data_IF_573758521194
#
_entry.id   IF_573758521194
#
_cell.length_a   1.000
_cell.length_b   1.000
_cell.length_c   1.000
_cell.angle_alpha   90.00
_cell.angle_beta   90.00
_cell.angle_gamma   90.00
#
_symmetry.space_group_name_H-M   'P 1'
#
loop_
_entity.id
_entity.type
_entity.pdbx_description
1 polymer ?
#
# COMPACT_ATOMS: atom_id res chain seq x y z
N UNK A 1 9.33 13.81 -0.83
CA UNK A 1 8.69 12.85 -1.71
C UNK A 1 10.17 12.48 -2.65
N UNK A 2 10.67 11.27 -3.06
CA UNK A 2 11.87 11.55 -4.11
C UNK A 2 11.17 11.27 -5.30
N UNK A 3 12.01 11.72 -6.52
CA UNK A 3 11.19 11.99 -7.51
C UNK A 3 11.37 10.57 -8.46
N UNK A 4 12.29 9.54 -7.29
CA UNK A 4 11.94 8.45 -8.62
C UNK A 4 10.18 7.91 -8.44
N UNK A 5 9.76 8.33 -7.68
CA UNK A 5 8.01 7.90 -7.39
C UNK A 5 7.25 8.51 -8.41
N UNK A 6 7.50 9.42 -8.37
CA UNK A 6 6.43 9.98 -9.57
C UNK A 6 7.18 9.59 -11.08
N UNK A 7 8.19 9.06 -11.35
CA UNK A 7 8.82 8.83 -12.68
C UNK A 7 8.11 6.94 -12.28
N UNK A 8 8.19 6.58 -11.54
CA UNK A 8 7.95 4.96 -11.64
C UNK A 8 6.21 5.12 -12.05
N UNK A 9 5.48 5.75 -11.09
CA UNK A 9 3.91 5.88 -11.05
C UNK A 9 3.91 6.40 -12.47
N UNK A 10 4.37 7.28 -12.74
CA UNK A 10 3.86 7.89 -14.36
C UNK A 10 4.19 6.18 -15.56
N UNK A 11 5.41 5.79 -15.35
CA UNK A 11 5.80 4.79 -15.98
C UNK A 11 5.28 3.54 -15.53
N UNK A 12 4.41 3.23 -15.12
CA UNK A 12 3.26 1.83 -14.68
C UNK A 12 1.61 2.48 -14.75
N UNK A 13 1.15 3.93 -14.85
CA UNK A 13 0.23 4.15 -15.37
C UNK A 13 0.02 3.91 -16.76
N UNK A 14 0.94 4.39 -17.39
CA UNK A 14 1.38 4.49 -18.96
C UNK A 14 1.45 2.92 -19.26
N UNK A 15 2.28 1.97 -18.63
CA UNK A 15 1.73 0.53 -19.46
C UNK A 15 0.52 0.16 -18.60
N UNK A 16 -0.40 0.15 -17.87
CA UNK A 16 -1.55 -0.09 -17.92
C UNK A 16 -2.71 0.36 -18.72
N UNK A 17 -1.91 1.72 -18.95
CA UNK A 17 -3.33 2.34 -20.14
C UNK A 17 -2.94 1.71 -21.39
N UNK A 18 -1.84 1.49 -21.88
CA UNK A 18 -1.36 0.57 -22.78
C UNK A 18 -1.81 -0.41 -23.01
N UNK A 19 -1.82 -1.57 -21.76
CA UNK A 19 -2.40 -2.81 -21.83
C UNK A 19 -3.85 -3.16 -21.58
N UNK A 20 -4.28 -1.75 -21.47
CA UNK A 20 -5.98 -1.57 -21.25
C UNK A 20 -6.15 -2.31 -19.68
N UNK A 21 -5.70 -2.14 -18.85
CA UNK A 21 -5.92 -3.21 -17.57
C UNK A 21 -6.74 -2.07 -16.73
N UNK A 22 -7.07 -0.90 -16.80
CA UNK A 22 -7.49 0.17 -16.40
C UNK A 22 -8.53 -0.22 -16.35
N UNK A 23 -10.02 -0.52 -15.64
CA UNK A 23 -11.38 -0.52 -15.75
C UNK A 23 -12.33 0.00 -14.25
N UNK A 24 -13.70 -0.11 -14.38
CA UNK A 24 -14.51 0.13 -13.28
C UNK A 24 -13.96 -0.11 -11.96
N UNK A 25 -13.49 -1.49 -11.92
CA UNK A 25 -12.97 -2.05 -10.80
C UNK A 25 -11.63 -2.28 -10.75
N UNK A 26 -10.84 -1.32 -11.20
CA UNK A 26 -9.62 -1.42 -11.37
C UNK A 26 -8.93 -0.04 -11.49
N UNK A 27 -8.70 0.83 -10.26
CA UNK A 27 -8.78 2.38 -10.76
C UNK A 27 -7.15 3.00 -10.59
N UNK A 28 -6.89 3.96 -11.47
CA UNK A 28 -5.65 4.78 -11.26
C UNK A 28 -5.48 4.97 -9.77
N UNK A 29 -6.24 5.33 -8.87
CA UNK A 29 -6.20 4.94 -7.64
C UNK A 29 -5.57 4.08 -6.74
N UNK A 30 -6.22 2.71 -7.53
CA UNK A 30 -5.58 1.43 -6.76
C UNK A 30 -4.11 1.31 -7.28
N UNK A 31 -3.86 1.67 -8.80
CA UNK A 31 -2.78 1.14 -9.41
C UNK A 31 -1.59 2.13 -8.49
N UNK A 32 -1.77 3.41 -8.58
CA UNK A 32 -1.11 4.65 -7.38
C UNK A 32 -0.15 3.77 -6.06
N UNK A 33 -1.31 3.19 -5.41
CA UNK A 33 -1.10 2.89 -4.34
C UNK A 33 -0.60 1.69 -4.30
N UNK A 34 -0.54 0.55 -5.76
CA UNK A 34 0.02 -0.45 -5.65
C UNK A 34 1.79 0.10 -5.55
N UNK A 35 2.07 0.93 -6.73
CA UNK A 35 3.53 1.38 -6.60
C UNK A 35 3.97 1.55 -5.28
N UNK A 36 3.16 2.42 -4.65
CA UNK A 36 3.27 3.32 -3.18
C UNK A 36 3.87 2.31 -2.17
N UNK A 37 3.02 1.23 -2.33
CA UNK A 37 2.95 -0.01 -1.06
C UNK A 37 4.18 -0.81 -1.42
N UNK A 38 4.31 -0.59 -2.72
CA UNK A 38 6.50 -1.62 -3.70
C UNK A 38 7.45 -0.87 -2.79
N UNK A 39 6.90 0.33 -3.22
CA UNK A 39 7.99 1.37 -3.21
C UNK A 39 8.77 1.70 -1.05
N UNK A 40 7.27 1.27 -0.84
CA UNK A 40 7.96 1.16 0.72
C UNK A 40 8.56 -0.08 0.89
N UNK A 41 8.74 -1.27 0.44
CA UNK A 41 9.28 -2.37 0.60
C UNK A 41 10.90 -1.93 0.42
N UNK A 42 11.31 -0.76 -0.82
CA UNK A 42 12.76 -0.32 -0.65
C UNK A 42 13.17 0.70 -0.07
N UNK A 43 11.94 1.18 1.04
CA UNK A 43 12.29 2.60 1.85
C UNK A 43 12.50 3.53 0.67
N UNK A 44 11.75 3.81 -0.26
CA UNK A 44 11.86 5.12 -1.12
C UNK A 44 10.57 5.98 -1.14
N UNK A 45 9.40 5.17 -0.14
CA UNK A 45 8.34 5.43 0.48
C UNK A 45 7.79 5.33 1.40
N UNK A 46 7.94 6.62 2.76
CA UNK A 46 7.94 5.93 4.41
C UNK A 46 6.73 5.04 4.02
N UNK A 47 6.33 4.36 5.18
CA UNK A 47 5.02 3.29 5.40
C UNK A 47 4.08 4.43 6.47
N UNK A 48 2.71 4.04 6.87
CA UNK A 48 1.93 5.44 7.29
C UNK A 48 2.79 5.40 8.66
N UNK A 49 3.17 4.69 9.66
CA UNK A 49 3.11 4.47 10.59
C UNK A 49 4.56 5.52 11.22
N UNK A 50 5.34 5.62 10.29
CA UNK A 50 6.50 6.71 9.97
C UNK A 50 6.05 8.05 9.90
N UNK A 51 4.92 8.35 9.16
CA UNK A 51 4.05 9.67 9.37
C UNK A 51 3.15 10.18 10.40
N UNK A 52 3.01 9.04 10.96
CA UNK A 52 2.05 9.14 12.31
C UNK A 52 3.17 9.70 13.28
N UNK A 53 4.33 8.87 13.41
CA UNK A 53 5.43 9.06 14.34
C UNK A 53 6.16 10.96 14.08
N UNK A 54 5.85 10.72 12.69
CA UNK A 54 6.48 12.35 12.55
C UNK A 54 5.83 13.64 13.28
N UNK A 55 4.32 13.47 13.15
CA UNK A 55 3.17 14.18 13.46
C UNK A 55 2.51 14.16 14.73
N UNK A 56 2.71 12.95 15.29
CA UNK A 56 2.44 12.58 16.69
C UNK A 56 1.68 13.83 17.33
N UNK A 57 2.87 15.11 17.31
CA UNK A 57 2.65 16.08 18.05
C UNK A 57 1.48 17.46 17.76
N UNK A 58 1.29 17.31 16.28
CA UNK A 58 0.17 18.24 15.87
C UNK A 58 -1.08 17.79 16.20
N UNK A 59 -1.56 18.84 16.17
CA UNK A 59 -3.47 18.80 16.58
C UNK A 59 -4.20 17.58 15.51
N UNK A 60 -5.23 16.69 16.22
CA UNK A 60 -5.59 15.50 15.69
C UNK A 60 -6.54 16.11 14.45
N UNK A 61 -6.77 15.57 13.75
CA UNK A 61 -7.44 15.84 12.32
C UNK A 61 -8.60 14.68 11.99
N UNK A 62 -9.40 14.41 12.28
CA UNK A 62 -10.26 13.60 12.34
C UNK A 62 -11.48 13.48 11.18
N UNK A 63 -11.43 12.56 10.15
CA UNK A 63 -12.29 12.51 9.14
C UNK A 63 -12.97 11.26 9.13
N UNK A 64 -14.34 11.14 9.07
CA UNK A 64 -15.09 9.53 9.92
C UNK A 64 -14.69 8.74 11.09
N UNK A 65 -14.24 9.75 11.72
CA UNK A 65 -13.45 8.89 12.79
C UNK A 65 -12.16 8.33 12.83
N UNK A 66 -11.59 8.67 11.63
CA UNK A 66 -9.61 8.09 11.51
C UNK A 66 -9.43 9.30 11.59
N UNK A 67 -7.75 9.31 12.62
CA UNK A 67 -6.84 10.12 12.25
C UNK A 67 -6.01 10.44 10.82
N UNK A 68 -6.20 11.35 10.71
CA UNK A 68 -5.74 11.67 9.07
C UNK A 68 -4.37 13.05 9.31
N UNK A 69 -4.00 12.88 10.20
CA UNK A 69 -2.31 13.80 10.29
C UNK A 69 -1.51 13.01 9.56
N UNK A 70 -1.37 13.18 8.59
CA UNK A 70 0.36 13.05 7.58
C UNK A 70 0.68 14.34 7.05
N UNK A 71 1.58 14.24 7.24
CA UNK A 71 2.35 15.25 6.79
C UNK A 71 2.11 15.68 5.00
N UNK A 72 1.96 17.02 4.87
CA UNK A 72 1.51 17.28 3.72
C UNK A 72 2.96 18.28 3.18
N UNK A 73 3.45 18.50 4.10
CA UNK A 73 4.69 19.78 4.09
C UNK A 73 5.72 19.11 3.37
N UNK A 74 6.26 19.38 1.93
CA UNK A 74 7.42 17.92 1.32
C UNK A 74 8.83 18.23 2.29
N UNK A 75 8.84 19.77 2.56
CA UNK A 75 10.29 20.00 2.98
C UNK A 75 10.62 19.14 3.96
N UNK A 76 9.89 19.24 5.24
CA UNK A 76 10.01 18.97 6.40
C UNK A 76 10.30 17.26 6.02
N UNK A 77 9.73 16.75 5.07
CA UNK A 77 9.26 15.10 4.65
C UNK A 77 11.15 14.91 4.14
N UNK A 78 11.57 15.92 3.30
CA UNK A 78 12.90 15.71 2.73
C UNK A 78 14.09 15.70 3.48
N UNK A 79 13.93 16.49 4.38
CA UNK A 79 14.92 16.43 5.55
C UNK A 79 14.92 15.24 5.96
N UNK A 80 13.38 14.70 6.67
CA UNK A 80 13.67 13.65 7.12
C UNK A 80 13.77 12.24 6.51
N UNK A 81 13.54 12.13 5.51
CA UNK A 81 13.49 11.07 4.79
C UNK A 81 14.65 10.93 3.30
N UNK A 82 15.54 10.77 3.80
CA UNK A 82 16.49 10.97 2.55
C UNK A 82 16.26 9.09 2.01
N UNK A 83 15.97 8.44 0.79
CA UNK A 83 15.68 7.57 0.62
C UNK A 83 16.75 6.49 1.30
N UNK A 84 16.58 5.34 1.46
CA UNK A 84 17.76 4.85 2.04
C UNK A 84 18.26 3.74 0.73
N UNK A 85 17.78 3.67 -0.60
CA UNK A 85 17.40 2.61 -1.67
C UNK A 85 18.61 3.34 -2.50
N UNK A 86 19.49 2.52 -3.08
CA UNK A 86 20.37 3.11 -4.26
C UNK A 86 20.11 2.87 -5.41
N UNK A 87 18.91 2.50 -5.85
CA UNK A 87 17.95 1.81 -6.85
C UNK A 87 17.57 2.49 -7.49
N UNK A 88 18.17 2.31 -9.06
CA UNK A 88 17.52 3.08 -10.25
C UNK A 88 16.29 3.04 -10.86
N UNK A 89 15.84 4.25 -11.52
CA UNK A 89 14.16 4.11 -11.83
C UNK A 89 13.79 2.88 -12.73
N UNK A 90 14.56 2.73 -13.34
CA UNK A 90 14.30 1.46 -14.24
C UNK A 90 14.67 0.03 -13.31
N UNK A 91 15.38 -0.46 -11.99
CA UNK A 91 15.14 -1.18 -11.18
C UNK A 91 14.05 -1.30 -10.47
N UNK A 92 13.74 0.18 -10.02
CA UNK A 92 12.81 -0.39 -9.32
C UNK A 92 11.39 -0.49 -10.12
N UNK A 93 11.14 -0.18 -11.25
CA UNK A 93 10.10 -0.57 -12.56
C UNK A 93 10.01 -2.23 -12.49
N UNK A 94 11.72 -2.64 -12.87
CA UNK A 94 11.55 -4.08 -12.98
C UNK A 94 10.90 -4.79 -11.91
N UNK A 95 11.34 -4.53 -10.70
CA UNK A 95 11.63 -5.12 -9.42
C UNK A 95 9.66 -5.00 -9.16
N UNK A 96 9.16 -3.64 -9.61
CA UNK A 96 7.82 -4.05 -9.31
C UNK A 96 6.88 -4.48 -10.31
N UNK A 97 7.35 -5.13 -11.01
CA UNK A 97 6.59 -6.13 -12.08
C UNK A 97 6.84 -7.54 -11.39
N UNK A 98 7.78 -7.18 -11.30
CA UNK A 98 8.54 -9.07 -10.56
C UNK A 98 7.73 -9.58 -8.97
N UNK A 99 7.85 -8.05 -8.15
CA UNK A 99 6.65 -8.60 -7.19
C UNK A 99 5.30 -8.82 -7.17
N UNK A 100 4.71 -8.08 -8.06
CA UNK A 100 3.61 -7.81 -8.97
C UNK A 100 2.90 -9.71 -9.54
N UNK A 101 4.10 -10.28 -9.78
CA UNK A 101 4.10 -11.29 -10.27
C UNK A 101 4.34 -12.50 -9.94
N UNK A 102 4.10 -12.43 -8.45
CA UNK A 102 4.39 -13.29 -7.36
C UNK A 102 2.50 -13.33 -7.27
N UNK A 103 1.82 -14.62 -7.90
CA UNK A 103 0.79 -14.58 -7.61
C UNK A 103 0.64 -15.75 -5.66
N UNK A 104 1.73 -15.86 -5.32
CA UNK A 104 1.21 -17.10 -4.11
C UNK A 104 1.50 -15.64 -2.74
N UNK A 105 2.26 -15.33 -3.39
CA UNK A 105 2.27 -13.70 -2.44
C UNK A 105 1.08 -12.87 -2.00
N UNK A 106 0.16 -12.32 -3.17
CA UNK A 106 -0.56 -11.86 -3.41
C UNK A 106 -2.15 -12.59 -2.60
N UNK A 107 -2.15 -13.60 -3.22
CA UNK A 107 -3.35 -14.59 -2.41
C UNK A 107 -3.10 -14.39 -0.76
N UNK A 108 -2.23 -14.66 -0.20
CA UNK A 108 -1.65 -15.07 1.11
C UNK A 108 -1.40 -13.89 1.90
N UNK A 109 -1.06 -12.79 1.70
CA UNK A 109 -0.48 -11.73 2.26
C UNK A 109 -1.73 -9.90 2.17
N UNK A 110 -2.06 -9.67 3.19
CA UNK A 110 -2.50 -8.31 2.80
C UNK A 110 -0.73 -7.07 2.68
N UNK A 111 -1.24 -6.47 1.60
CA UNK A 111 -0.17 -5.16 1.65
C UNK A 111 -0.41 -4.23 2.42
N UNK A 112 -0.07 -4.42 3.74
CA UNK A 112 -0.26 -3.33 4.70
C UNK A 112 0.72 -2.09 4.75
N UNK A 113 -0.25 -0.79 4.44
CA UNK A 113 0.49 0.06 4.01
C UNK A 113 0.72 0.59 5.20
N UNK A 114 -0.08 0.60 6.35
CA UNK A 114 0.39 1.45 7.91
C UNK A 114 1.93 1.01 8.42
N UNK A 115 2.82 -0.39 7.96
CA UNK A 115 3.82 -0.91 8.64
C UNK A 115 4.59 -0.59 6.77
N UNK A 116 4.06 -0.88 5.73
CA UNK A 116 4.66 -1.17 4.93
C UNK A 116 5.40 -2.69 4.84
N UNK A 117 4.60 -3.61 5.11
CA UNK A 117 4.60 -5.27 5.07
C UNK A 117 3.65 -5.77 4.67
N UNK A 118 4.19 -6.69 4.65
CA UNK A 118 3.47 -8.12 4.22
C UNK A 118 2.62 -8.68 6.04
N UNK A 119 1.11 -8.53 5.85
CA UNK A 119 0.71 -8.83 6.44
C UNK A 119 0.02 -10.56 6.34
N UNK A 120 -0.19 -11.48 7.02
CA UNK A 120 -0.98 -13.17 6.63
C UNK A 120 -2.34 -12.19 6.71
N UNK A 121 -2.89 -13.23 5.52
CA UNK A 121 -4.63 -12.23 5.72
C UNK A 121 -5.80 -12.81 6.62
N UNK A 122 -4.78 -14.75 7.09
CA UNK A 122 -5.63 -15.20 7.83
C UNK A 122 -5.65 -14.92 9.19
N UNK A 123 -4.45 -14.36 9.83
CA UNK A 123 -4.51 -13.28 11.08
C UNK A 123 -3.96 -12.04 10.71
N UNK A 124 -4.53 -10.99 9.68
CA UNK A 124 -3.90 -9.83 9.34
C UNK A 124 -4.81 -8.77 10.94
N UNK A 125 -6.16 -9.08 11.35
CA UNK A 125 -6.78 -8.15 12.23
C UNK A 125 -5.75 -8.37 13.57
N UNK A 126 -5.73 -9.67 14.31
CA UNK A 126 -4.57 -10.50 15.29
C UNK A 126 -3.37 -9.76 15.11
N UNK A 127 -2.55 -9.31 14.31
CA UNK A 127 -1.12 -9.45 13.85
C UNK A 127 -1.21 -7.87 13.76
N UNK A 128 -2.32 -7.38 13.24
CA UNK A 128 -1.97 -5.58 13.07
C UNK A 128 -1.90 -5.02 14.16
N UNK A 129 -3.18 -5.78 15.10
CA UNK A 129 -3.18 -4.96 16.60
C UNK A 129 -2.03 -5.21 17.71
N UNK A 130 -1.60 -6.41 17.50
CA UNK A 130 -0.46 -6.40 18.06
C UNK A 130 0.63 -6.10 17.42
N UNK A 131 0.99 -5.26 16.57
CA UNK A 131 2.34 -4.80 15.58
C UNK A 131 1.57 -3.13 16.61
N UNK A 132 0.72 -2.51 15.99
CA UNK A 132 0.40 -1.35 16.43
C UNK A 132 0.23 -0.88 18.00
N UNK A 133 -0.18 -1.86 18.89
CA UNK A 133 0.26 -1.63 19.98
C UNK A 133 1.60 -1.54 20.58
N UNK A 134 2.29 -2.30 19.94
CA UNK A 134 3.96 -2.78 20.11
C UNK A 134 4.68 -1.44 19.75
N UNK A 135 4.05 -0.83 18.41
CA UNK A 135 5.31 0.14 17.83
C UNK A 135 4.85 1.87 18.37
N UNK A 136 3.84 1.96 19.76
CA UNK A 136 3.56 3.15 19.97
C UNK A 136 1.96 3.55 20.43
N UNK A 137 1.67 4.73 21.17
CA UNK A 137 0.13 4.77 21.52
C UNK A 137 -0.35 5.69 20.44
N UNK A 138 -0.93 4.93 20.16
CA UNK A 138 -2.01 5.69 18.48
C UNK A 138 -3.55 5.53 18.54
N UNK A 139 -3.56 6.10 20.19
CA UNK A 139 -5.05 5.17 20.77
C UNK A 139 -5.94 5.46 19.67
N UNK A 140 -5.87 6.58 18.79
CA UNK A 140 -7.45 6.88 17.86
C UNK A 140 -7.38 5.96 16.81
N UNK A 141 -6.37 5.73 16.03
CA UNK A 141 -6.11 4.80 15.34
C UNK A 141 -6.68 3.22 15.65
N UNK A 142 -6.00 2.85 16.69
CA UNK A 142 -6.37 1.55 17.46
C UNK A 142 -7.52 1.17 17.38
N UNK A 143 -8.14 2.33 18.40
CA UNK A 143 -9.72 2.32 18.87
C UNK A 143 -10.75 2.14 17.88
N UNK A 144 -10.29 3.25 16.46
CA UNK A 144 -11.44 3.42 15.79
C UNK A 144 -11.26 1.50 14.34
N UNK A 145 -9.98 0.94 14.47
CA UNK A 145 -9.58 -0.32 14.22
C UNK A 145 -10.50 -1.17 14.63
N UNK A 146 -10.32 -1.51 16.22
CA UNK A 146 -11.15 -2.32 16.71
C UNK A 146 -12.61 -2.10 17.09
N UNK A 147 -12.97 -1.06 16.93
CA UNK A 147 -14.76 -0.92 17.05
C UNK A 147 -15.00 -1.37 14.87
N UNK A 148 -14.14 -1.58 14.35
CA UNK A 148 -14.20 -2.10 13.23
C UNK A 148 -13.97 -3.71 12.63
N UNK A 149 -13.70 -4.27 13.51
CA UNK A 149 -13.59 -5.40 13.10
C UNK A 149 -14.38 -6.29 12.39
N UNK A 150 -15.72 -6.46 12.85
CA UNK A 150 -16.49 -7.24 11.51
C UNK A 150 -16.31 -6.11 10.12
N UNK A 151 -16.04 -5.01 10.02
CA UNK A 151 -16.10 -4.28 8.43
C UNK A 151 -14.91 -5.27 8.23
N UNK A 152 -13.56 -4.89 9.00
CA UNK A 152 -12.04 -5.63 8.67
C UNK A 152 -11.87 -7.00 8.44
N UNK A 153 -12.72 -7.78 9.01
CA UNK A 153 -13.06 -9.46 8.67
C UNK A 153 -13.40 -9.76 7.60
N UNK A 154 -14.36 -8.77 7.65
CA UNK A 154 -15.29 -8.66 6.10
C UNK A 154 -14.51 -8.33 4.68
N UNK A 155 -13.93 -7.52 4.70
CA UNK A 155 -13.08 -6.68 3.85
C UNK A 155 -11.62 -7.33 3.42
N UNK A 156 -11.38 -8.28 4.74
CA UNK A 156 -9.82 -8.54 4.86
C UNK A 156 -9.74 -10.13 4.55
N UNK A 157 -8.87 -11.18 4.22
CA UNK A 157 -8.76 -12.04 4.23
C UNK A 157 -9.01 -13.21 3.05
N UNK A 158 -9.42 -12.40 1.96
CA UNK A 158 -9.90 -13.29 0.89
C UNK A 158 -8.73 -13.62 0.04
N UNK A 159 -8.65 -15.17 -0.05
CA UNK A 159 -7.33 -15.60 -1.13
C UNK A 159 -7.94 -14.79 -2.38
N UNK A 160 -8.45 -14.75 -2.75
CA UNK A 160 -8.70 -14.63 -4.79
C UNK A 160 -8.95 -13.38 -5.10
N UNK A 161 -8.11 -12.09 -4.20
CA UNK A 161 -7.94 -11.32 -4.37
C UNK A 161 -6.91 -10.53 -4.04
N UNK A 162 -6.41 -9.52 -4.39
CA UNK A 162 -5.09 -8.83 -3.89
C UNK A 162 -6.04 -7.79 -2.74
N UNK A 163 -5.14 -7.62 -1.73
CA UNK A 163 -5.93 -6.75 -0.65
C UNK A 163 -4.59 -6.04 0.02
N UNK A 164 -4.88 -4.55 -0.38
CA UNK A 164 -4.09 -3.33 -0.10
C UNK A 164 -4.80 -2.71 0.38
N UNK A 165 -4.10 -2.27 2.19
CA UNK A 165 -4.70 -1.51 3.25
C UNK A 165 -5.08 -0.14 2.94
N UNK A 166 -5.94 0.53 2.96
CA UNK A 166 -6.23 1.82 2.92
C UNK A 166 -5.49 2.58 3.55
N UNK A 167 -4.80 3.50 3.88
CA UNK A 167 -3.41 4.07 4.80
C UNK A 167 -4.38 5.03 5.30
N UNK A 168 -5.50 5.82 5.26
CA UNK A 168 -6.64 6.24 6.14
C UNK A 168 -7.65 5.95 6.43
N UNK A 169 -7.99 5.10 5.97
CA UNK A 169 -9.06 4.14 6.55
C UNK A 169 -9.12 3.09 6.19
N UNK A 170 -8.34 2.33 7.47
CA UNK A 170 -7.74 1.23 7.80
C UNK A 170 -8.46 0.05 7.62
N UNK A 171 -9.98 0.25 7.59
CA UNK A 171 -10.84 -1.00 7.60
C UNK A 171 -11.16 -1.35 6.36
N UNK A 172 -11.00 -0.45 5.36
CA UNK A 172 -10.67 -0.72 3.81
C UNK A 172 -9.59 -1.23 3.04
N UNK A 173 -9.49 -2.19 2.31
CA UNK A 173 -9.13 -2.62 1.46
C UNK A 173 -8.95 -1.71 0.03
N UNK A 174 -7.82 -0.77 -0.49
CA UNK A 174 -8.23 0.23 -1.82
C UNK A 174 -8.79 -1.06 -2.94
N UNK A 175 -8.60 -1.75 -3.00
CA UNK A 175 -9.03 -2.59 -4.42
C UNK A 175 -9.88 -3.75 -4.21
N UNK A 176 -11.01 -3.35 -3.15
CA UNK A 176 -12.13 -4.34 -3.03
C UNK A 176 -12.48 -4.74 -4.08
N UNK A 177 -13.04 -4.32 -5.52
CA UNK A 177 -13.52 -5.43 -6.40
C UNK A 177 -13.06 -5.54 -7.31
N UNK A 178 -11.45 -5.65 -7.82
CA UNK A 178 -10.53 -6.51 -8.78
C UNK A 178 -11.16 -8.13 -8.79
N UNK A 179 -11.73 -7.67 -9.97
CA UNK A 179 -12.06 -9.58 -10.50
C UNK A 179 -11.00 -10.43 -10.57
N UNK A 180 -11.23 -11.71 -10.30
CA UNK A 180 -10.14 -12.78 -10.48
C UNK A 180 -9.55 -12.79 -12.02
N UNK A 181 -10.14 -12.18 -13.05
CA UNK A 181 -9.96 -12.11 -14.23
C UNK A 181 -8.67 -10.76 -14.37
N UNK A 182 -9.15 -9.80 -13.28
CA UNK A 182 -8.28 -8.73 -13.71
C UNK A 182 -6.97 -8.71 -12.90
N UNK A 183 -7.61 -9.73 -11.65
CA UNK A 183 -6.13 -10.08 -10.78
C UNK A 183 -5.24 -11.01 -11.91
N UNK A 184 -6.23 -11.93 -12.31
CA UNK A 184 -4.82 -12.70 -12.92
C UNK A 184 -4.45 -12.32 -14.73
N UNK A 185 -5.19 -11.22 -15.19
CA UNK A 185 -4.74 -10.46 -16.23
C UNK A 185 -3.41 -9.60 -15.99
N UNK A 186 -3.57 -8.84 -14.46
CA UNK A 186 -2.56 -8.25 -14.23
C UNK A 186 -1.02 -8.89 -13.68
N UNK A 187 -1.40 -9.93 -12.93
CA UNK A 187 -0.19 -10.91 -12.86
C UNK A 187 0.56 -11.03 -13.77
N UNK A 188 -0.58 -12.21 -14.92
CA UNK A 188 0.33 -12.27 -16.07
C UNK A 188 1.29 -11.42 -16.58
N UNK A 189 0.54 -10.14 -16.82
CA UNK A 189 1.22 -8.43 -18.04
C UNK A 189 2.34 -8.40 -16.94
N UNK A 190 2.47 -8.22 -15.24
CA UNK A 190 3.17 -8.39 -14.43
C UNK A 190 4.49 -9.48 -14.89
N UNK A 191 4.28 -10.40 -15.20
CA UNK A 191 5.38 -11.51 -15.61
C UNK A 191 5.75 -11.13 -16.53
N UNK A 192 4.90 -11.00 -17.95
CA UNK A 192 5.52 -10.92 -19.22
C UNK A 192 6.80 -10.05 -19.27
N UNK A 193 5.97 -8.65 -18.30
CA UNK A 193 6.99 -7.13 -18.43
C UNK A 193 8.22 -7.63 -18.16
N UNK A 194 8.64 -8.36 -17.01
CA UNK A 194 9.46 -8.60 -15.96
C UNK A 194 10.44 -9.16 -16.61
N UNK A 195 10.07 -10.37 -17.70
CA UNK A 195 10.99 -10.57 -18.41
C UNK A 195 11.42 -10.13 -19.66
N UNK A 196 10.71 -9.27 -20.11
CA UNK A 196 11.26 -8.71 -21.20
C UNK A 196 11.85 -7.44 -21.00
N UNK A 197 11.66 -6.81 -20.03
CA UNK A 197 13.28 -5.91 -19.41
C UNK A 197 14.66 -6.69 -19.25
#
# INVERSE_FOLDING_TARGET
MDERVRWVVIAVKHWAVSLKLLSDNFSTYSLIWLVLYFMMQYKVVPPIIELWRIHHRHVPNYIEGWDTRICFNNDQLKLKMCSKSNLSKWELLRNFFQFYSDSITLRNYVLCTVFGELLPKKTFYSTFITKVHATGNYQCQTEKFEKSETLINTNFGSFNRIELQNPLKLCNNVIPWLSDKNMNLFIDLCTKSCNAM
#
